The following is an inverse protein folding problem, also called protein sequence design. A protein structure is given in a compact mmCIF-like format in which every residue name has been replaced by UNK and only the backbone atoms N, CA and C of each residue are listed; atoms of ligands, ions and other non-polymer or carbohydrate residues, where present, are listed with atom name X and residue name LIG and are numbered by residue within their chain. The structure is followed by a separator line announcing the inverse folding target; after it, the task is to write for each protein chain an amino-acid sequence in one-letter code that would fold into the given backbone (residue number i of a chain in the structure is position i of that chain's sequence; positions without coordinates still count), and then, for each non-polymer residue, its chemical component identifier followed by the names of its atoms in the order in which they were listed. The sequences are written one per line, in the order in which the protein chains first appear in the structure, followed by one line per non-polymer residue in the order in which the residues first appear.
data_IF_926181869664
#
_entry.id   IF_926181869664
#
_cell.length_a   1.000
_cell.length_b   1.000
_cell.length_c   1.000
_cell.angle_alpha   90.00
_cell.angle_beta   90.00
_cell.angle_gamma   90.00
#
_symmetry.space_group_name_H-M   'P 1'
#
loop_
_entity.id
_entity.type
_entity.pdbx_description
1 polymer ?
#
# COMPACT_ATOMS: atom_id res chain seq x y z
N UNK A 1 -61.12 14.15 -58.36
CA UNK A 1 -60.36 13.80 -57.83
C UNK A 1 -59.31 14.28 -57.15
N UNK A 2 -59.15 14.99 -55.76
CA UNK A 2 -58.38 16.18 -55.05
C UNK A 2 -56.88 14.85 -54.50
N UNK A 3 -56.18 14.05 -55.20
CA UNK A 3 -55.10 14.02 -54.38
C UNK A 3 -53.63 14.77 -53.85
N UNK A 4 -54.15 15.84 -53.45
CA UNK A 4 -53.37 17.07 -53.11
C UNK A 4 -53.23 16.61 -51.25
N UNK A 5 -54.06 16.16 -50.65
CA UNK A 5 -54.27 15.77 -49.42
C UNK A 5 -53.42 14.55 -48.71
N UNK A 6 -52.85 13.81 -49.43
CA UNK A 6 -51.69 12.85 -49.20
C UNK A 6 -50.42 13.07 -48.96
N UNK A 7 -50.14 13.81 -49.41
CA UNK A 7 -48.54 14.48 -49.67
C UNK A 7 -48.15 15.21 -48.12
N UNK A 8 -48.82 15.73 -47.32
CA UNK A 8 -48.38 16.88 -46.25
C UNK A 8 -48.66 15.72 -45.44
N UNK A 9 -49.19 14.66 -45.15
CA UNK A 9 -49.34 13.46 -44.05
C UNK A 9 -47.89 12.48 -44.04
N UNK A 10 -47.75 12.66 -45.21
CA UNK A 10 -46.28 11.93 -45.61
C UNK A 10 -44.96 12.56 -44.99
N UNK A 11 -45.06 13.92 -45.08
CA UNK A 11 -44.00 14.44 -44.50
C UNK A 11 -43.53 15.01 -42.97
N UNK A 12 -44.51 14.93 -42.31
CA UNK A 12 -45.07 14.45 -40.48
C UNK A 12 -44.77 13.37 -40.33
N UNK A 13 -44.72 12.52 -41.10
CA UNK A 13 -44.23 11.02 -40.65
C UNK A 13 -42.58 10.93 -40.82
N UNK A 14 -42.18 11.44 -41.88
CA UNK A 14 -40.76 11.40 -42.05
C UNK A 14 -40.05 12.62 -40.93
N UNK A 15 -40.64 13.62 -40.83
CA UNK A 15 -40.04 14.60 -39.71
C UNK A 15 -39.71 14.03 -38.58
N UNK A 16 -40.63 13.65 -38.35
CA UNK A 16 -41.38 12.46 -36.48
C UNK A 16 -40.13 11.60 -36.55
N UNK A 17 -40.11 10.54 -38.05
CA UNK A 17 -38.68 9.72 -37.59
C UNK A 17 -37.61 10.19 -37.72
N UNK A 18 -37.02 11.22 -39.01
CA UNK A 18 -36.04 11.58 -39.02
C UNK A 18 -35.38 12.17 -37.25
N UNK A 19 -36.31 12.95 -36.92
CA UNK A 19 -36.12 13.78 -35.33
C UNK A 19 -35.77 12.69 -34.24
N UNK A 20 -36.54 11.45 -34.35
CA UNK A 20 -36.27 10.37 -33.47
C UNK A 20 -34.91 10.05 -33.25
N UNK A 21 -34.38 9.75 -34.64
CA UNK A 21 -33.27 9.55 -35.08
C UNK A 21 -31.82 9.99 -34.74
N UNK A 22 -32.22 11.38 -35.11
CA UNK A 22 -31.20 12.08 -34.59
C UNK A 22 -31.26 12.71 -32.92
N UNK A 23 -32.30 12.35 -32.54
CA UNK A 23 -32.64 12.32 -30.56
C UNK A 23 -31.52 11.37 -30.56
N UNK A 24 -31.91 9.89 -30.84
CA UNK A 24 -31.25 8.72 -30.52
C UNK A 24 -29.83 9.04 -30.88
N UNK A 25 -29.44 9.22 -31.54
CA UNK A 25 -27.92 9.47 -31.59
C UNK A 25 -27.29 10.71 -30.96
N UNK A 26 -28.21 11.85 -30.41
CA UNK A 26 -27.74 12.84 -29.57
C UNK A 26 -27.43 11.98 -28.21
N UNK A 27 -28.72 11.05 -27.92
CA UNK A 27 -28.05 10.40 -26.30
C UNK A 27 -27.19 9.79 -25.91
N UNK A 28 -27.31 8.87 -27.92
CA UNK A 28 -26.10 7.71 -27.57
C UNK A 28 -24.26 8.31 -27.33
N UNK A 29 -24.32 9.65 -27.93
CA UNK A 29 -23.10 10.85 -27.99
C UNK A 29 -23.31 11.06 -26.49
N UNK A 30 -24.20 11.47 -25.78
CA UNK A 30 -24.35 12.23 -24.12
C UNK A 30 -23.55 10.69 -23.24
N UNK A 31 -23.83 9.62 -23.28
CA UNK A 31 -23.43 8.38 -22.63
C UNK A 31 -22.54 8.45 -22.88
N UNK A 32 -21.95 7.82 -24.08
CA UNK A 32 -20.08 7.63 -24.71
C UNK A 32 -19.45 9.18 -23.66
N UNK A 33 -19.93 10.69 -24.31
CA UNK A 33 -19.21 11.52 -23.61
C UNK A 33 -19.07 11.77 -21.87
N UNK A 34 -20.09 11.29 -21.70
CA UNK A 34 -19.68 10.93 -20.21
C UNK A 34 -19.36 9.86 -19.77
N UNK A 35 -18.97 8.90 -20.13
CA UNK A 35 -18.01 7.61 -19.62
C UNK A 35 -16.90 8.17 -20.06
N UNK A 36 -16.14 9.32 -21.11
CA UNK A 36 -15.34 9.28 -21.51
C UNK A 36 -14.35 10.58 -20.22
N UNK A 37 -15.26 11.20 -19.88
CA UNK A 37 -15.60 12.41 -18.51
C UNK A 37 -15.19 11.59 -17.28
N UNK A 38 -15.64 10.56 -16.87
CA UNK A 38 -15.62 9.88 -15.57
C UNK A 38 -14.32 8.93 -16.00
N UNK A 39 -13.68 8.36 -17.02
CA UNK A 39 -12.38 7.72 -17.20
C UNK A 39 -11.63 8.98 -17.33
N UNK A 40 -11.43 10.07 -17.99
CA UNK A 40 -10.81 11.38 -17.71
C UNK A 40 -10.08 11.82 -15.94
N UNK A 41 -11.45 11.48 -15.23
CA UNK A 41 -11.34 12.12 -13.67
C UNK A 41 -10.61 10.99 -13.44
N UNK A 42 -10.67 9.74 -13.00
CA UNK A 42 -10.67 8.57 -12.70
C UNK A 42 -8.86 8.54 -12.85
N UNK A 43 -8.41 8.91 -14.00
CA UNK A 43 -6.91 9.07 -14.89
C UNK A 43 -6.30 10.08 -14.04
N UNK A 44 -7.05 11.26 -13.98
CA UNK A 44 -6.31 12.14 -12.92
C UNK A 44 -6.16 12.10 -11.12
N UNK A 45 -7.03 11.29 -11.29
CA UNK A 45 -7.29 10.83 -9.75
C UNK A 45 -6.11 9.58 -9.21
N UNK A 46 -6.31 9.08 -9.98
CA UNK A 46 -4.79 8.44 -9.96
C UNK A 46 -3.48 8.80 -10.03
N UNK A 47 -3.60 9.58 -11.39
CA UNK A 47 -2.43 10.67 -11.17
C UNK A 47 -2.05 11.28 -9.92
N UNK A 48 -2.95 11.96 -9.67
CA UNK A 48 -2.94 12.75 -8.43
C UNK A 48 -2.67 12.21 -6.67
N UNK A 49 -2.89 10.98 -6.87
CA UNK A 49 -2.91 9.85 -5.98
C UNK A 49 -1.32 8.99 -5.89
N UNK A 50 -1.14 9.13 -6.99
CA UNK A 50 0.22 8.37 -7.55
C UNK A 50 1.57 9.54 -6.86
N UNK A 51 1.32 10.65 -7.45
CA UNK A 51 2.15 12.21 -7.26
C UNK A 51 1.95 11.89 -5.46
N UNK A 52 1.42 12.06 -4.97
CA UNK A 52 0.57 12.50 -3.36
C UNK A 52 1.92 10.98 -2.07
N UNK A 53 1.53 9.70 -3.42
CA UNK A 53 2.65 8.28 -2.52
C UNK A 53 3.90 8.78 -2.70
N UNK A 54 4.50 9.60 -3.74
CA UNK A 54 5.67 9.52 -4.51
C UNK A 54 6.06 11.23 -3.50
N UNK A 55 5.20 12.27 -3.11
CA UNK A 55 5.37 12.92 -2.42
C UNK A 55 5.69 12.58 -0.75
N UNK A 56 5.12 11.67 -0.26
CA UNK A 56 4.82 11.22 1.16
C UNK A 56 6.82 10.46 1.26
N UNK A 57 7.04 9.35 -0.07
CA UNK A 57 8.01 8.58 0.21
C UNK A 57 9.40 9.78 0.72
N UNK A 58 9.68 10.77 0.33
CA UNK A 58 10.29 11.48 0.99
C UNK A 58 10.84 11.54 1.75
N UNK A 59 9.80 11.40 3.25
CA UNK A 59 9.74 11.76 4.61
C UNK A 59 8.96 10.55 5.38
N UNK A 60 9.59 10.19 6.12
CA UNK A 60 8.30 9.87 7.51
C UNK A 60 7.09 10.40 7.63
N UNK A 61 6.11 10.28 7.18
CA UNK A 61 5.09 11.50 7.07
C UNK A 61 3.51 10.47 7.24
N UNK A 62 2.52 11.00 7.89
CA UNK A 62 0.96 11.11 7.85
C UNK A 62 0.65 12.02 6.94
N UNK A 63 -0.23 11.33 6.38
CA UNK A 63 -1.43 12.89 5.23
C UNK A 63 -2.92 12.08 5.52
N UNK A 64 -3.49 13.14 5.09
CA UNK A 64 -4.97 13.23 4.82
C UNK A 64 -5.01 13.44 3.28
N UNK A 65 -5.78 12.52 2.43
CA UNK A 65 -5.89 12.60 1.17
C UNK A 65 -7.59 13.05 1.08
N UNK A 66 -8.25 13.97 0.44
CA UNK A 66 -9.86 13.79 0.37
C UNK A 66 -10.02 14.58 -1.30
N UNK A 67 -10.76 13.05 -1.74
CA UNK A 67 -11.94 13.30 -2.76
C UNK A 67 -12.97 12.64 -3.07
N UNK A 68 -13.80 12.94 -4.24
CA UNK A 68 -14.73 12.19 -4.36
C UNK A 68 -14.66 11.17 -4.09
N UNK A 69 -15.90 10.29 -3.34
CA UNK A 69 -15.83 9.06 -3.01
C UNK A 69 -15.29 7.96 -4.14
N UNK A 70 -14.65 7.18 -4.29
CA UNK A 70 -13.83 6.52 -5.00
C UNK A 70 -13.53 4.81 -4.86
N UNK A 71 -13.46 3.68 -5.16
CA UNK A 71 -13.02 2.79 -5.07
C UNK A 71 -11.64 2.64 -5.50
N UNK A 72 -10.87 2.08 -4.70
CA UNK A 72 -9.28 1.69 -4.64
C UNK A 72 -9.36 0.30 -4.92
N UNK A 73 -8.56 -0.67 -5.58
CA UNK A 73 -7.77 -1.88 -5.14
C UNK A 73 -6.46 -1.69 -5.28
N UNK A 74 -5.69 -2.74 -4.83
CA UNK A 74 -4.01 -2.64 -5.02
C UNK A 74 -3.89 -4.30 -5.29
N UNK A 75 -3.56 -4.95 -6.35
CA UNK A 75 -3.35 -6.03 -6.87
C UNK A 75 -1.48 -6.47 -6.77
N UNK A 76 -0.71 -5.99 -5.79
CA UNK A 76 0.73 -5.90 -5.26
C UNK A 76 1.41 -5.27 -6.24
N UNK A 77 1.51 -5.20 -7.54
CA UNK A 77 1.37 -4.66 -8.57
C UNK A 77 1.00 -3.15 -9.09
N UNK A 78 -0.38 -2.67 -9.47
CA UNK A 78 -0.99 -1.70 -9.77
C UNK A 78 -2.17 -1.46 -8.67
N UNK A 79 -2.17 -0.03 -8.33
CA UNK A 79 -3.24 0.33 -7.45
C UNK A 79 -4.42 0.65 -9.20
N UNK A 80 -5.72 0.20 -8.74
CA UNK A 80 -6.80 -0.10 -9.61
C UNK A 80 -8.18 1.13 -9.22
N UNK A 81 -8.10 2.18 -9.51
CA UNK A 81 -8.87 2.90 -9.47
C UNK A 81 -10.64 3.02 -9.83
N UNK A 82 -11.60 2.59 -9.17
CA UNK A 82 -12.45 2.32 -9.88
C UNK A 82 -13.03 0.96 -10.50
N UNK A 83 -11.88 0.35 -10.91
CA UNK A 83 -12.00 -0.82 -11.62
C UNK A 83 -11.71 -0.48 -13.00
N UNK A 84 -11.18 0.73 -13.65
CA UNK A 84 -10.78 1.25 -14.51
C UNK A 84 -9.46 0.86 -15.18
N UNK A 85 -8.58 1.71 -14.22
CA UNK A 85 -7.36 2.25 -14.76
C UNK A 85 -6.34 1.69 -13.24
N UNK A 86 -4.73 0.74 -13.64
CA UNK A 86 -4.46 0.03 -13.28
C UNK A 86 -2.95 0.91 -12.84
N UNK A 87 -2.43 1.60 -12.02
CA UNK A 87 -1.09 2.17 -12.18
C UNK A 87 -0.27 1.45 -11.74
N UNK A 88 0.90 1.79 -12.27
CA UNK A 88 2.13 0.93 -11.58
C UNK A 88 2.83 1.39 -10.26
N UNK A 89 2.82 1.12 -9.34
CA UNK A 89 3.46 1.66 -8.06
C UNK A 89 4.64 0.58 -7.74
N UNK A 90 5.93 0.71 -7.83
CA UNK A 90 7.03 0.78 -7.98
C UNK A 90 7.69 0.16 -6.27
N UNK A 91 6.39 0.57 -5.23
CA UNK A 91 6.39 0.50 -3.83
C UNK A 91 6.40 -0.69 -3.28
N UNK A 92 6.22 -0.56 -1.78
CA UNK A 92 5.96 -1.51 -0.98
C UNK A 92 4.79 -1.31 -0.59
N UNK A 93 3.45 -1.23 -0.39
CA UNK A 93 2.49 -0.78 0.07
C UNK A 93 1.67 -1.93 0.86
N UNK A 94 1.43 -1.17 2.04
CA UNK A 94 0.59 -1.96 2.76
C UNK A 94 -1.56 -1.05 2.63
N UNK A 95 -2.03 -2.26 1.77
CA UNK A 95 -3.91 -1.29 1.91
C UNK A 95 -4.77 -2.24 1.47
N UNK A 96 -5.57 -1.74 1.95
CA UNK A 96 -6.84 -3.16 1.85
C UNK A 96 -7.89 -2.25 0.59
N UNK A 97 -8.70 -3.11 0.15
CA UNK A 97 -9.63 -1.90 -0.57
C UNK A 97 -10.56 -0.89 0.43
N UNK A 98 -10.73 0.11 -0.40
CA UNK A 98 -10.76 1.55 0.80
C UNK A 98 -12.39 1.64 -0.88
N UNK A 99 -13.54 2.34 -0.62
CA UNK A 99 -14.36 3.02 -0.77
C UNK A 99 -15.22 4.09 0.08
N UNK A 100 -14.33 5.05 0.19
CA UNK A 100 -13.88 5.86 0.83
C UNK A 100 -14.09 7.61 0.03
N UNK A 101 -13.99 8.91 0.92
CA UNK A 101 -13.21 10.12 0.18
C UNK A 101 -12.85 10.40 0.76
N UNK A 102 -11.92 10.18 1.77
CA UNK A 102 -10.93 10.28 2.97
C UNK A 102 -9.74 9.28 2.84
N UNK A 103 -8.79 9.70 2.75
CA UNK A 103 -7.34 8.39 3.42
C UNK A 103 -6.67 8.83 3.49
N UNK A 104 -5.99 7.96 4.40
CA UNK A 104 -5.02 8.42 5.49
C UNK A 104 -3.82 7.39 5.18
N UNK A 105 -2.65 8.44 4.60
CA UNK A 105 -1.48 7.84 4.54
C UNK A 105 -0.31 8.02 5.47
N UNK A 106 -0.12 6.82 5.90
CA UNK A 106 1.39 6.92 6.71
C UNK A 106 2.57 6.30 5.81
N UNK A 107 3.67 6.38 6.16
CA UNK A 107 5.11 6.26 6.03
C UNK A 107 5.99 6.34 7.24
N UNK A 108 6.45 4.88 7.13
CA UNK A 108 7.52 4.27 7.65
C UNK A 108 8.69 3.66 7.24
N UNK A 109 9.79 4.00 7.82
CA UNK A 109 10.67 3.56 7.29
C UNK A 109 10.97 2.11 7.74
N UNK A 110 11.03 1.16 6.66
CA UNK A 110 11.46 -0.46 7.22
C UNK A 110 12.98 -0.66 7.49
N UNK A 111 13.78 -0.49 8.74
CA UNK A 111 15.01 -1.14 8.79
C UNK A 111 15.24 -2.72 8.74
N UNK A 112 16.07 -3.22 8.05
CA UNK A 112 16.91 -4.49 8.54
C UNK A 112 18.66 -4.02 8.52
N UNK A 113 18.72 -3.59 9.53
CA UNK A 113 20.16 -3.14 9.80
C UNK A 113 20.37 -1.97 9.17
N UNK A 114 19.84 -1.46 7.98
CA UNK A 114 19.93 -0.59 6.96
C UNK A 114 18.15 0.15 6.80
N UNK A 115 18.30 1.21 5.95
CA UNK A 115 16.92 1.34 5.27
C UNK A 115 16.98 0.42 4.15
N UNK A 116 15.71 -0.31 4.28
CA UNK A 116 15.45 -1.00 3.42
C UNK A 116 14.30 -0.78 2.23
N UNK A 117 13.48 0.04 2.34
CA UNK A 117 12.57 0.96 1.97
C UNK A 117 11.78 1.59 2.96
N UNK A 118 10.85 2.59 2.67
CA UNK A 118 10.05 3.56 3.66
C UNK A 118 8.46 3.02 2.41
N UNK A 119 7.99 2.31 3.24
CA UNK A 119 6.48 1.10 3.18
C UNK A 119 5.32 2.50 3.21
N UNK A 120 4.31 2.28 2.54
CA UNK A 120 2.90 2.90 2.38
C UNK A 120 1.96 2.51 3.31
N UNK A 121 1.76 2.75 4.43
CA UNK A 121 0.30 2.20 5.16
C UNK A 121 -0.83 3.15 4.61
N UNK A 122 -2.02 2.54 3.70
CA UNK A 122 -3.45 3.46 3.47
C UNK A 122 -4.00 2.87 3.99
N UNK A 123 -5.09 3.54 4.47
CA UNK A 123 -6.75 3.19 5.46
C UNK A 123 -7.93 4.21 4.83
N UNK A 124 -8.67 3.44 4.80
CA UNK A 124 -9.69 4.48 4.85
C UNK A 124 -9.86 5.31 6.34
N UNK A 125 -9.80 6.47 6.21
CA UNK A 125 -10.19 7.45 7.41
C UNK A 125 -11.08 7.47 8.09
N UNK A 126 -12.12 6.88 8.39
CA UNK A 126 -13.42 6.07 8.42
C UNK A 126 -13.15 4.86 9.49
N UNK A 127 -12.30 4.06 8.93
CA UNK A 127 -12.17 2.71 9.70
C UNK A 127 -11.57 3.56 11.27
N UNK A 128 -12.00 2.25 12.35
CA UNK A 128 -11.60 2.51 13.91
C UNK A 128 -11.08 1.25 14.19
N UNK A 129 -10.05 1.55 14.53
CA UNK A 129 -8.99 0.49 14.99
C UNK A 129 -8.92 0.03 16.61
N UNK A 130 -8.60 -1.30 17.09
CA UNK A 130 -8.55 -1.55 18.25
C UNK A 130 -7.50 -2.36 18.33
N UNK A 131 -5.93 -1.80 19.16
CA UNK A 131 -5.01 -2.46 19.06
C UNK A 131 -4.66 -2.59 20.90
N UNK A 132 -4.47 -3.94 21.08
CA UNK A 132 -4.15 -4.08 22.41
C UNK A 132 -2.56 -3.05 22.65
N UNK A 133 -2.80 -2.81 24.03
CA UNK A 133 -1.76 -1.52 24.77
C UNK A 133 -0.13 -1.77 23.68
N UNK A 134 0.28 -3.07 23.92
CA UNK A 134 1.66 -3.02 23.66
C UNK A 134 1.88 -2.33 22.35
N UNK A 135 0.97 -2.67 21.32
CA UNK A 135 1.05 -2.08 19.83
C UNK A 135 1.10 -0.92 19.56
N UNK A 136 0.23 -0.22 20.80
CA UNK A 136 -0.11 1.00 20.20
C UNK A 136 0.87 2.51 20.12
N UNK A 137 1.99 2.19 20.56
CA UNK A 137 2.85 3.16 20.73
C UNK A 137 3.58 3.60 19.89
N UNK A 138 3.34 3.19 18.41
CA UNK A 138 3.73 3.73 17.07
C UNK A 138 2.72 4.12 15.98
N UNK A 139 1.48 4.32 16.65
CA UNK A 139 0.19 4.39 15.56
C UNK A 139 -0.06 6.52 15.58
N UNK A 140 0.32 6.60 13.98
CA UNK A 140 -0.05 7.50 13.77
C UNK A 140 -1.29 8.26 14.90
N UNK A 141 -1.20 9.42 15.16
CA UNK A 141 -2.68 10.16 15.28
C UNK A 141 -4.07 10.39 15.07
N UNK A 142 -3.74 10.14 13.73
CA UNK A 142 -4.92 10.61 13.09
C UNK A 142 -5.82 9.24 12.50
N UNK A 143 -5.14 7.41 12.70
CA UNK A 143 -6.18 6.97 13.10
C UNK A 143 -6.98 7.10 13.90
N UNK A 144 -8.30 6.10 13.92
CA UNK A 144 -9.52 6.71 14.97
C UNK A 144 -8.89 5.08 15.76
N UNK A 145 -8.10 5.62 17.07
CA UNK A 145 -8.16 4.38 18.00
C UNK A 145 -9.53 4.11 18.82
N UNK A 146 -10.40 3.52 18.92
CA UNK A 146 -11.05 3.13 19.97
C UNK A 146 -10.90 1.98 21.05
N UNK A 147 -11.33 2.14 22.28
CA UNK A 147 -10.71 1.85 23.48
C UNK A 147 -11.24 -0.12 23.79
N UNK A 148 -12.25 -0.18 23.13
CA UNK A 148 -13.28 -1.54 22.62
C UNK A 148 -13.23 -2.15 21.37
N UNK A 149 -12.75 -3.54 21.50
CA UNK A 149 -12.66 -4.47 20.08
C UNK A 149 -13.94 -4.45 19.58
N UNK A 150 -15.07 -4.25 20.72
CA UNK A 150 -16.67 -4.66 20.16
C UNK A 150 -16.84 -3.25 18.96
N UNK A 151 -15.89 -2.18 19.20
CA UNK A 151 -16.42 -1.07 18.39
C UNK A 151 -15.65 -0.50 17.55
N UNK A 152 -14.41 -1.12 16.96
CA UNK A 152 -13.65 -1.42 16.03
C UNK A 152 -13.91 -2.54 14.52
N UNK A 153 -13.71 -2.02 13.51
CA UNK A 153 -13.77 -2.66 12.13
C UNK A 153 -12.68 -3.45 12.21
N UNK A 154 -11.38 -2.95 12.64
CA UNK A 154 -9.94 -4.03 12.76
C UNK A 154 -9.56 -4.11 13.94
N UNK A 155 -9.34 -5.03 14.74
CA UNK A 155 -8.98 -5.61 16.04
C UNK A 155 -7.63 -6.33 15.88
N UNK A 156 -6.50 -5.77 16.24
CA UNK A 156 -5.66 -6.35 16.65
C UNK A 156 -4.64 -6.67 18.01
N UNK A 157 -4.78 -7.88 17.63
CA UNK A 157 -4.70 -8.46 19.64
C UNK A 157 -3.78 -9.75 20.05
N UNK A 158 -3.34 -10.18 21.33
CA UNK A 158 -2.35 -10.81 21.49
C UNK A 158 -3.28 -12.22 22.52
N UNK A 159 -4.01 -11.79 22.85
CA UNK A 159 -5.76 -12.66 23.42
C UNK A 159 -6.62 -13.11 22.42
N UNK A 160 -6.69 -14.24 22.24
CA UNK A 160 -7.64 -15.10 21.27
C UNK A 160 -9.04 -15.36 21.47
N UNK A 161 -9.32 -14.89 23.04
CA UNK A 161 -10.56 -14.73 23.79
C UNK A 161 -11.18 -13.18 23.18
N UNK A 162 -10.76 -12.38 22.94
CA UNK A 162 -11.00 -11.16 22.66
C UNK A 162 -11.46 -11.10 20.70
N UNK A 163 -11.12 -12.15 20.16
CA UNK A 163 -11.56 -11.97 18.99
C UNK A 163 -12.79 -13.43 18.63
N UNK A 164 -14.17 -12.46 18.80
CA UNK A 164 -14.87 -13.02 19.12
C UNK A 164 -15.22 -12.74 17.55
N UNK A 165 -15.65 -14.10 16.92
CA UNK A 165 -16.28 -14.06 15.31
C UNK A 165 -17.55 -13.22 15.27
N UNK A 166 -17.47 -11.81 14.62
CA UNK A 166 -18.29 -11.11 14.51
C UNK A 166 -18.26 -11.07 12.89
N UNK A 167 -19.24 -10.86 11.57
CA UNK A 167 -18.75 -11.81 10.39
C UNK A 167 -18.46 -10.43 9.61
N UNK A 168 -18.47 -9.27 9.96
CA UNK A 168 -18.04 -7.86 9.09
C UNK A 168 -16.89 -7.15 9.71
N UNK A 169 -15.88 -7.78 10.96
CA UNK A 169 -14.60 -7.44 11.20
C UNK A 169 -13.37 -7.88 10.80
N UNK A 170 -12.38 -7.00 10.89
CA UNK A 170 -11.27 -8.02 10.40
C UNK A 170 -10.43 -7.92 12.12
N UNK A 171 -10.04 -9.52 12.00
CA UNK A 171 -9.42 -9.80 13.06
C UNK A 171 -7.47 -10.12 12.91
N UNK A 172 -7.18 -9.65 13.60
CA UNK A 172 -5.60 -10.59 13.67
C UNK A 172 -4.93 -10.55 14.93
N UNK A 173 -4.74 -11.91 14.95
CA UNK A 173 -3.84 -12.17 16.14
C UNK A 173 -2.50 -12.37 16.07
N UNK A 174 -1.87 -12.18 17.27
CA UNK A 174 -0.53 -11.65 17.57
C UNK A 174 0.21 -12.63 18.31
N UNK A 175 1.00 -13.61 18.17
CA UNK A 175 1.52 -14.48 19.37
C UNK A 175 2.89 -14.94 18.71
N UNK A 176 3.55 -15.04 19.90
CA UNK A 176 5.30 -15.30 19.46
C UNK A 176 5.93 -15.63 18.16
N UNK A 177 6.10 -13.58 17.60
CA UNK A 177 6.55 -13.90 16.38
C UNK A 177 6.02 -14.51 15.48
N UNK A 178 4.12 -15.06 15.35
CA UNK A 178 3.56 -15.24 14.20
C UNK A 178 2.25 -14.39 14.49
N UNK A 179 2.36 -13.58 13.02
CA UNK A 179 0.58 -13.09 12.83
C UNK A 179 0.15 -14.25 11.76
N UNK A 180 -1.20 -14.13 12.98
CA UNK A 180 -2.71 -14.89 12.32
C UNK A 180 -3.94 -13.99 11.48
N UNK A 181 -4.27 -13.72 10.43
CA UNK A 181 -5.31 -13.24 9.92
C UNK A 181 -6.39 -14.79 10.56
N UNK A 182 -7.26 -14.00 11.02
CA UNK A 182 -8.28 -14.58 11.46
C UNK A 182 -9.38 -15.66 10.30
N UNK A 183 -9.52 -14.39 9.45
CA UNK A 183 -11.02 -14.39 8.34
C UNK A 183 -10.38 -15.89 7.46
N UNK A 184 -9.26 -16.00 7.17
CA UNK A 184 -8.34 -17.16 6.00
C UNK A 184 -7.79 -18.04 6.99
N UNK A 185 -7.28 -17.78 7.94
CA UNK A 185 -6.51 -18.47 9.00
C UNK A 185 -4.83 -19.01 8.22
N UNK A 186 -4.65 -17.60 7.65
CA UNK A 186 -3.31 -17.61 7.20
C UNK A 186 -2.10 -16.40 7.63
N UNK A 187 -0.73 -17.66 8.22
CA UNK A 187 -0.31 -17.49 9.51
C UNK A 187 1.59 -16.96 8.26
N UNK A 188 1.81 -15.69 9.21
CA UNK A 188 3.01 -15.17 8.93
C UNK A 188 3.98 -14.96 9.79
N UNK A 189 5.35 -15.45 9.92
CA UNK A 189 6.31 -14.95 10.86
C UNK A 189 6.84 -13.51 10.62
N UNK A 190 7.18 -12.77 12.02
CA UNK A 190 7.17 -11.53 11.72
C UNK A 190 8.29 -11.39 12.73
N UNK A 191 8.96 -10.07 12.21
CA UNK A 191 10.57 -9.56 13.43
C UNK A 191 10.59 -8.28 13.91
N UNK A 192 9.30 -7.76 13.65
CA UNK A 192 9.12 -6.39 14.47
C UNK A 192 7.77 -6.18 14.38
N UNK A 193 7.17 -4.99 14.81
CA UNK A 193 5.84 -4.76 15.23
C UNK A 193 5.55 -3.60 13.93
N UNK A 194 6.62 -3.42 12.90
CA UNK A 194 6.20 -2.53 11.54
C UNK A 194 5.55 -3.93 10.92
N UNK A 195 5.29 -5.20 10.74
CA UNK A 195 4.47 -5.84 10.22
C UNK A 195 3.31 -6.49 10.84
N UNK A 196 3.17 -5.74 12.38
CA UNK A 196 1.62 -6.19 13.10
C UNK A 196 0.72 -5.32 12.39
N UNK A 197 1.72 -3.78 11.95
CA UNK A 197 0.38 -2.86 11.00
C UNK A 197 0.83 -3.39 10.11
N UNK A 198 1.21 -3.66 9.05
CA UNK A 198 0.87 -3.93 7.87
C UNK A 198 -0.04 -5.26 7.68
N UNK A 199 -0.14 -5.85 8.90
CA UNK A 199 -1.50 -7.10 8.74
C UNK A 199 -2.96 -6.26 9.24
N UNK A 200 -2.50 -5.28 9.74
CA UNK A 200 -3.66 -4.34 10.17
C UNK A 200 -4.01 -3.30 9.03
N UNK A 201 -3.26 -3.01 8.56
CA UNK A 201 -3.82 -2.33 6.84
C UNK A 201 -3.80 -2.79 5.83
N UNK A 202 -4.06 -4.02 5.60
CA UNK A 202 -4.15 -4.75 4.18
C UNK A 202 -4.64 -6.96 4.84
N UNK A 203 -5.21 -7.63 3.51
CA UNK A 203 -5.43 -8.67 3.59
C UNK A 203 -4.03 -9.16 3.70
N UNK A 204 -4.33 -10.58 3.60
CA UNK A 204 -3.37 -11.46 3.87
C UNK A 204 -2.45 -11.73 2.24
N UNK A 205 -3.21 -11.85 1.42
CA UNK A 205 -2.96 -11.49 -0.02
C UNK A 205 -1.72 -10.69 0.13
N UNK A 206 -2.15 -9.16 -0.30
CA UNK A 206 -1.27 -8.00 0.16
C UNK A 206 -0.28 -8.10 0.91
N UNK A 207 -0.32 -8.35 2.60
CA UNK A 207 0.74 -8.86 3.37
C UNK A 207 1.27 -9.47 2.90
N UNK A 208 1.25 -10.44 2.39
CA UNK A 208 2.18 -11.65 1.86
C UNK A 208 3.13 -11.02 0.58
N UNK A 209 2.67 -10.47 -0.06
CA UNK A 209 3.23 -9.76 -1.36
C UNK A 209 4.25 -8.49 -1.00
N UNK A 210 3.70 -7.87 -0.27
CA UNK A 210 4.01 -7.07 0.25
C UNK A 210 5.68 -7.25 1.08
N UNK A 211 5.44 -8.37 1.75
CA UNK A 211 6.41 -8.63 2.81
C UNK A 211 7.54 -9.80 1.98
N UNK A 212 7.30 -10.09 1.02
CA UNK A 212 7.85 -10.74 -0.27
C UNK A 212 8.81 -9.29 -1.11
N UNK A 213 8.11 -8.42 -1.33
CA UNK A 213 8.93 -7.17 -2.15
C UNK A 213 10.12 -6.93 -1.16
N UNK A 214 9.82 -6.57 0.22
CA UNK A 214 10.75 -5.73 1.02
C UNK A 214 11.99 -7.01 1.26
N UNK A 215 11.21 -8.50 1.38
CA UNK A 215 12.78 -9.29 1.44
C UNK A 215 13.34 -9.77 0.16
N UNK A 216 12.56 -9.28 -1.43
CA UNK A 216 13.76 -9.42 -2.60
C UNK A 216 14.51 -7.97 -2.19
N UNK A 217 13.89 -6.93 -1.79
CA UNK A 217 14.98 -5.69 -1.66
C UNK A 217 15.81 -5.58 -0.59
N UNK A 218 15.40 -6.33 0.16
CA UNK A 218 16.85 -6.77 1.25
C UNK A 218 17.87 -7.52 1.30
N UNK A 219 16.99 -8.58 0.33
CA UNK A 219 18.75 -9.02 -0.66
C UNK A 219 19.54 -8.42 -1.50
N UNK A 220 18.74 -7.74 -2.49
CA UNK A 220 18.97 -7.24 -3.22
C UNK A 220 20.48 -6.00 -2.80
N UNK A 221 19.93 -4.94 -1.90
CA UNK A 221 20.51 -4.40 -1.00
C UNK A 221 21.62 -5.08 -0.42
N UNK A 222 21.49 -6.33 0.41
CA UNK A 222 22.90 -6.91 0.69
C UNK A 222 23.58 -7.38 0.08
N UNK A 223 23.57 -7.59 -1.50
CA UNK A 223 24.28 -7.97 -2.59
C UNK A 223 25.65 -7.03 -2.72
N UNK A 224 24.24 -5.83 -3.34
CA UNK A 224 25.48 -4.25 -3.16
C UNK A 224 26.07 -4.21 -2.04
N UNK A 225 26.13 -4.08 -0.72
CA UNK A 225 26.61 -3.65 0.51
C UNK A 225 27.83 -5.12 0.78
N UNK A 226 27.32 -6.55 0.15
CA UNK A 226 28.39 -7.11 0.32
C UNK A 226 29.44 -7.05 -1.18
N UNK A 227 28.90 -6.12 -2.10
CA UNK A 227 29.70 -5.99 -3.41
C UNK A 227 31.24 -4.65 -2.46
N UNK A 228 30.03 -3.87 -2.03
CA UNK A 228 31.23 -2.58 -1.70
C UNK A 228 32.00 -2.95 -0.50
N UNK A 229 31.76 -4.01 0.72
CA UNK A 229 32.39 -4.22 1.34
C UNK A 229 33.82 -5.14 1.23
N UNK A 230 33.60 -5.94 -0.48
CA UNK A 230 34.93 -6.76 -0.98
C UNK A 230 35.76 -5.72 -1.60
N UNK A 231 35.16 -4.54 -1.83
CA UNK A 231 35.91 -3.49 -2.78
C UNK A 231 36.75 -2.70 -1.76
N UNK A 232 36.05 -2.20 -0.58
CA UNK A 232 36.76 -1.87 0.54
C UNK A 232 38.05 -2.05 1.57
N UNK A 233 37.41 -3.64 1.63
CA UNK A 233 38.39 -4.67 2.27
C UNK A 233 39.83 -4.79 1.33
N UNK A 234 39.65 -4.47 0.24
CA UNK A 234 41.03 -4.45 -0.90
C UNK A 234 41.79 -3.53 -0.97
N UNK A 235 40.91 -1.81 -1.14
CA UNK A 235 41.94 -1.21 -0.95
C UNK A 235 42.10 -0.53 0.51
N UNK A 236 41.70 -0.31 1.76
CA UNK A 236 41.56 0.29 2.63
C UNK A 236 42.93 -0.49 3.46
N UNK A 237 43.44 -0.15 5.07
CA UNK A 237 44.41 -0.59 5.47
C UNK A 237 43.74 -2.24 6.47
N UNK A 238 44.86 -2.62 6.22
CA UNK A 238 45.15 -4.33 6.97
C UNK A 238 43.70 -4.15 8.10
N UNK A 239 44.39 -3.36 9.41
CA UNK A 239 43.40 -3.06 9.97
C UNK A 239 41.84 -3.15 9.90
N UNK A 240 41.35 -2.99 8.92
CA UNK A 240 39.82 -3.03 8.86
C UNK A 240 39.59 -4.51 8.10
N UNK A 241 39.85 -5.19 7.95
CA UNK A 241 39.75 -6.40 6.74
C UNK A 241 38.47 -6.93 7.90
N UNK A 242 39.68 -7.38 9.17
CA UNK A 242 38.34 -8.21 9.86
C UNK A 242 37.34 -7.70 10.64
N UNK A 243 36.84 -6.38 10.49
CA UNK A 243 35.76 -5.49 10.52
C UNK A 243 34.68 -5.28 9.78
N UNK A 244 35.30 -5.31 8.05
CA UNK A 244 34.59 -5.98 7.07
C UNK A 244 33.73 -7.25 6.56
N UNK A 245 35.01 -8.34 6.96
CA UNK A 245 34.18 -9.92 7.09
C UNK A 245 33.69 -9.89 8.35
N UNK A 246 33.44 -9.56 9.34
CA UNK A 246 32.49 -9.70 10.19
C UNK A 246 31.00 -9.29 9.56
N UNK A 247 31.16 -8.00 8.99
CA UNK A 247 30.17 -7.25 8.58
C UNK A 247 29.69 -8.24 7.52
N UNK A 248 30.50 -8.53 6.86
CA UNK A 248 30.07 -9.45 5.52
C UNK A 248 28.99 -10.33 5.67
N UNK A 249 29.81 -11.18 7.10
CA UNK A 249 29.15 -12.50 7.22
C UNK A 249 28.03 -12.22 8.22
N UNK A 250 27.34 -10.85 8.90
CA UNK A 250 26.54 -10.23 8.83
C UNK A 250 25.13 -10.33 7.88
N UNK A 251 25.59 -9.79 7.16
CA UNK A 251 24.99 -9.92 5.97
C UNK A 251 24.77 -11.03 5.05
N UNK A 252 25.55 -12.12 5.04
CA UNK A 252 25.68 -13.08 4.25
C UNK A 252 24.91 -14.68 4.88
N UNK A 253 25.05 -14.07 6.51
CA UNK A 253 24.03 -15.36 6.87
C UNK A 253 22.75 -14.39 7.82
N UNK A 254 21.98 -13.69 7.16
CA UNK A 254 20.92 -13.25 7.83
C UNK A 254 20.64 -12.91 8.89
N UNK A 255 22.04 -11.63 10.11
CA UNK A 255 21.82 -11.83 10.99
C UNK A 255 20.85 -11.15 11.64
N UNK A 256 20.17 -10.71 12.46
CA UNK A 256 19.30 -9.78 13.18
C UNK A 256 19.69 -8.68 12.86
N UNK A 257 19.05 -7.47 12.67
CA UNK A 257 18.93 -6.02 12.60
C UNK A 257 20.19 -5.11 13.09
N UNK A 258 19.97 -5.66 14.75
CA UNK A 258 20.80 -5.24 15.68
C UNK A 258 22.16 -5.69 15.43
N UNK A 259 22.40 -6.76 14.67
CA UNK A 259 24.18 -7.68 14.56
C UNK A 259 24.57 -7.02 13.11
N UNK A 260 23.87 -6.54 12.06
CA UNK A 260 23.98 -5.67 11.05
C UNK A 260 24.81 -4.49 11.33
N UNK A 261 24.02 -3.44 12.07
CA UNK A 261 23.88 -2.53 12.43
C UNK A 261 25.19 -2.31 13.88
N UNK A 262 25.11 -3.02 14.76
CA UNK A 262 26.51 -2.86 15.57
C UNK A 262 27.89 -3.31 14.87
N UNK A 263 27.59 -3.84 13.69
CA UNK A 263 28.91 -4.43 13.02
C UNK A 263 29.29 -3.11 12.02
N UNK A 264 28.17 -2.49 11.64
CA UNK A 264 28.38 -1.37 10.67
C UNK A 264 29.08 -0.20 11.68
N UNK A 265 28.46 0.02 12.66
CA UNK A 265 28.85 1.42 13.87
C UNK A 265 30.25 0.85 14.44
N UNK A 266 30.69 -0.36 14.61
CA UNK A 266 32.17 -0.91 14.85
C UNK A 266 33.17 -0.21 13.57
N UNK A 267 32.55 -0.28 12.33
CA UNK A 267 33.39 0.44 11.76
C UNK A 267 33.92 1.69 11.65
N UNK A 268 33.04 2.71 12.34
CA UNK A 268 33.17 3.84 12.70
C UNK A 268 34.18 4.43 13.94
N UNK A 269 33.96 3.70 14.51
CA UNK A 269 34.57 3.28 15.76
C UNK A 269 36.27 3.12 15.71
N UNK A 270 36.85 2.75 14.64
CA UNK A 270 38.14 2.20 14.07
C UNK A 270 38.28 2.60 13.40
N UNK A 271 38.05 4.06 12.86
CA UNK A 271 37.97 5.18 11.51
C UNK A 271 38.56 4.13 10.03
N UNK A 272 37.55 2.88 10.12
CA UNK A 272 37.09 2.34 8.79
C UNK A 272 35.82 3.15 8.42
N UNK A 273 35.84 3.21 7.13
CA UNK A 273 34.59 3.70 6.47
C UNK A 273 33.23 2.84 6.13
N UNK A 274 32.39 3.53 6.62
CA UNK A 274 31.24 2.82 6.51
C UNK A 274 30.63 2.47 5.54
N UNK A 275 29.73 1.08 5.58
CA UNK A 275 28.82 0.83 4.35
C UNK A 275 27.54 1.40 3.66
N UNK A 276 27.00 1.42 5.12
CA UNK A 276 26.10 2.32 4.98
C UNK A 276 25.55 3.31 5.82
#
# INVERSE_FOLDING_TARGET
MNKKGQGVQFNWIFIVIAGVFVLMFFLGFLVKYMDIQDSKQNAQYGWDFKNHILGLKSTEQYSNFSAPRFKINYDCENIIINGDQGFSMPYSIFMEEIDSGEILFWVEEYHKGFLVDRVVFISDASKKYYFDEEYRSNIPPNIRLVSSASNADVVVSSDPLKVVDERDRKEIFVNNGMIEFVDDGERFLYDNDFFIYGAAFSNSEIFKCTQDDLEERFDILSELYISKISYLSSSQSASCTPLYNTLRNALTFSLTAAEIKSSNDNLINYGCEVVF
#
